data_IF_769104338785
#
_entry.id   IF_769104338785
#
_cell.length_a   1.000
_cell.length_b   1.000
_cell.length_c   1.000
_cell.angle_alpha   90.00
_cell.angle_beta   90.00
_cell.angle_gamma   90.00
#
_symmetry.space_group_name_H-M   'P 1'
#
loop_
_entity.id
_entity.type
_entity.pdbx_description
1 polymer ?
#
# COMPACT_ATOMS: atom_id res chain seq x y z
N UNK A 1 14.20 12.54 3.81
CA UNK A 1 13.63 11.73 2.85
C UNK A 1 12.09 11.12 3.08
N UNK A 2 11.11 11.42 2.55
CA UNK A 2 9.93 10.83 3.00
C UNK A 2 9.86 9.32 2.70
N UNK A 3 9.25 8.53 3.53
CA UNK A 3 8.89 6.77 2.99
C UNK A 3 8.11 6.51 2.93
N UNK A 4 7.14 6.00 2.24
CA UNK A 4 6.12 5.31 1.22
C UNK A 4 6.07 3.73 1.71
N UNK A 5 5.17 3.41 2.78
CA UNK A 5 5.12 2.08 2.41
C UNK A 5 4.29 1.05 0.95
N UNK A 6 4.27 0.72 0.39
CA UNK A 6 3.81 0.31 -0.53
C UNK A 6 4.47 -1.20 -0.95
N UNK A 7 3.36 -2.03 -1.70
CA UNK A 7 3.40 -3.40 -2.05
C UNK A 7 2.41 -3.65 -2.93
N UNK A 8 2.73 -4.32 -4.19
CA UNK A 8 1.78 -5.03 -5.06
C UNK A 8 0.48 -5.08 -4.46
N UNK A 9 0.77 -6.07 -3.33
CA UNK A 9 -0.28 -7.05 -2.02
C UNK A 9 -1.47 -6.07 -2.12
N UNK A 10 -1.51 -4.84 -1.86
CA UNK A 10 -2.38 -4.08 -1.56
C UNK A 10 -3.22 -3.44 -2.46
N UNK A 11 -3.02 -4.07 -3.75
CA UNK A 11 -4.04 -4.35 -4.89
C UNK A 11 -4.54 -6.24 -5.08
N UNK A 12 -5.23 -6.13 -3.70
CA UNK A 12 -6.33 -7.45 -3.98
C UNK A 12 -7.30 -7.25 -5.30
N UNK A 13 -7.85 -8.72 -5.86
CA UNK A 13 -9.27 -8.57 -6.51
C UNK A 13 -10.32 -8.39 -6.00
N UNK A 14 -11.28 -7.75 -6.55
CA UNK A 14 -12.50 -7.64 -5.36
C UNK A 14 -13.76 -8.34 -6.30
N UNK A 15 -14.68 -8.27 -6.12
CA UNK A 15 -16.30 -8.52 -6.82
C UNK A 15 -16.55 -7.91 -7.90
N UNK A 16 -17.18 -7.54 -9.31
CA UNK A 16 -17.40 -6.78 -9.82
C UNK A 16 -18.54 -5.60 -9.11
N UNK A 17 -18.56 -4.64 -8.98
CA UNK A 17 -19.47 -3.78 -8.83
C UNK A 17 -19.04 -3.09 -7.38
N UNK A 18 -17.85 -3.99 -6.73
CA UNK A 18 -17.24 -3.25 -5.43
C UNK A 18 -16.85 -1.96 -5.43
N UNK A 19 -17.60 -1.37 -4.17
CA UNK A 19 -17.28 0.07 -4.03
C UNK A 19 -16.11 0.88 -3.74
N UNK A 20 -15.13 -0.40 -2.99
CA UNK A 20 -13.65 -0.31 -2.74
C UNK A 20 -12.83 0.09 -3.73
N UNK A 21 -12.01 1.27 -4.40
CA UNK A 21 -11.35 1.62 -5.09
C UNK A 21 -9.93 0.92 -4.93
N UNK A 22 -10.11 -0.20 -5.26
CA UNK A 22 -8.22 -1.00 -5.43
C UNK A 22 -7.44 -0.43 -6.05
N UNK A 23 -7.83 -0.16 -7.27
CA UNK A 23 -7.12 0.55 -8.44
C UNK A 23 -6.49 1.60 -7.80
N UNK A 24 -6.60 2.40 -6.57
CA UNK A 24 -5.75 3.65 -6.41
C UNK A 24 -4.56 3.09 -5.58
N UNK A 25 -4.55 1.48 -5.17
CA UNK A 25 -2.75 1.29 -4.71
C UNK A 25 -2.12 0.94 -5.87
N UNK A 26 -2.40 1.02 -6.92
CA UNK A 26 -1.52 0.79 -8.25
C UNK A 26 -1.13 2.45 -8.51
N UNK A 27 -2.11 3.24 -8.79
CA UNK A 27 -2.44 4.31 -9.34
C UNK A 27 -1.84 5.65 -8.65
N UNK A 28 -2.12 5.48 -7.09
CA UNK A 28 -1.33 6.20 -6.56
C UNK A 28 0.62 6.55 -6.67
N UNK A 29 1.09 5.26 -6.33
CA UNK A 29 2.34 5.52 -6.37
C UNK A 29 2.66 5.75 -7.87
N UNK A 30 2.26 5.27 -8.84
CA UNK A 30 2.48 5.62 -10.07
C UNK A 30 2.53 6.46 -10.62
N UNK A 31 1.43 7.23 -10.38
CA UNK A 31 0.84 9.08 -11.00
C UNK A 31 2.21 9.51 -9.88
N UNK A 32 2.47 9.29 -8.77
CA UNK A 32 3.61 10.22 -7.77
C UNK A 32 4.88 10.06 -8.40
N UNK A 33 5.41 8.84 -8.94
CA UNK A 33 6.36 8.35 -9.73
C UNK A 33 6.76 9.62 -10.91
N UNK A 34 5.53 9.30 -11.81
CA UNK A 34 5.19 9.97 -13.19
C UNK A 34 5.50 11.26 -13.10
N UNK A 35 5.10 12.47 -11.82
CA UNK A 35 4.94 13.60 -11.86
C UNK A 35 6.44 14.41 -11.23
N UNK A 36 7.19 13.10 -10.88
CA UNK A 36 9.22 12.99 -9.90
C UNK A 36 8.51 13.78 -8.25
N UNK A 37 7.42 13.56 -7.90
CA UNK A 37 6.76 14.11 -6.97
C UNK A 37 7.70 12.95 -5.63
N UNK A 38 7.92 11.86 -6.47
CA UNK A 38 8.89 10.93 -5.50
C UNK A 38 9.67 10.16 -6.30
N UNK A 39 10.77 9.53 -5.69
CA UNK A 39 11.63 8.30 -6.58
C UNK A 39 11.22 7.09 -6.39
N UNK A 40 11.67 6.03 -7.08
CA UNK A 40 11.78 4.90 -6.41
C UNK A 40 12.21 4.76 -5.05
N UNK A 41 13.46 5.35 -4.84
CA UNK A 41 13.55 5.15 -3.41
C UNK A 41 12.84 5.40 -2.30
N UNK A 42 11.88 6.55 -2.57
CA UNK A 42 11.04 6.95 -1.63
C UNK A 42 10.11 5.67 -1.28
N UNK A 43 10.02 4.42 -2.03
CA UNK A 43 9.26 3.60 -1.93
C UNK A 43 9.92 1.81 -1.33
N UNK A 44 9.04 1.58 0.21
CA UNK A 44 9.82 0.65 0.53
C UNK A 44 8.17 -0.71 0.76
N UNK A 45 8.65 -1.98 0.46
CA UNK A 45 7.90 -2.90 0.96
C UNK A 45 7.81 -3.40 3.19
N UNK A 46 7.26 -3.16 3.29
CA UNK A 46 7.12 -3.92 5.06
C UNK A 46 7.49 -4.79 4.90
N UNK A 47 7.73 -5.19 5.91
CA UNK A 47 7.78 -7.29 6.62
C UNK A 47 6.13 -7.59 6.96
N UNK A 48 6.31 -8.89 7.52
CA UNK A 48 5.16 -9.18 7.94
C UNK A 48 5.06 -8.70 9.53
N UNK A 49 4.01 -8.36 10.15
CA UNK A 49 4.22 -7.73 11.42
C UNK A 49 3.78 -9.10 12.56
N UNK A 50 4.39 -9.05 13.36
CA UNK A 50 4.52 -9.72 14.57
C UNK A 50 3.18 -10.01 15.17
N UNK A 51 3.34 -11.18 15.38
CA UNK A 51 1.57 -12.12 16.02
C UNK A 51 1.34 -11.17 17.34
N UNK A 52 2.53 -10.84 18.34
CA UNK A 52 1.93 -10.08 19.31
C UNK A 52 1.21 -8.85 19.34
N UNK A 53 1.08 -7.83 17.90
CA UNK A 53 0.93 -6.83 17.73
C UNK A 53 -0.57 -7.09 17.24
N UNK A 54 -0.84 -8.29 16.40
CA UNK A 54 -2.00 -8.64 15.80
C UNK A 54 -2.84 -9.28 17.22
N UNK A 55 -2.88 -9.47 18.12
CA UNK A 55 -4.09 -10.03 19.13
C UNK A 55 -3.89 -9.13 20.39
N UNK A 56 -2.82 -7.72 20.45
CA UNK A 56 -2.99 -6.48 21.54
C UNK A 56 -4.08 -5.75 21.31
N UNK A 57 -5.13 -5.95 20.81
CA UNK A 57 -6.09 -4.99 20.04
C UNK A 57 -7.15 -5.06 20.70
N UNK A 58 -7.78 -6.40 20.83
CA UNK A 58 -8.94 -6.57 21.44
C UNK A 58 -8.72 -7.59 22.90
N UNK A 59 -9.59 -7.50 23.06
CA UNK A 59 -10.03 -8.40 24.61
C UNK A 59 -11.04 -9.29 24.35
#
# INVERSE_FOLDING_TARGET
MIKIAYHKLYAHPLPEGHRFPMLKYELIPEQLLHEGTIAEANLFSPEILDERYIVNTHD
#
